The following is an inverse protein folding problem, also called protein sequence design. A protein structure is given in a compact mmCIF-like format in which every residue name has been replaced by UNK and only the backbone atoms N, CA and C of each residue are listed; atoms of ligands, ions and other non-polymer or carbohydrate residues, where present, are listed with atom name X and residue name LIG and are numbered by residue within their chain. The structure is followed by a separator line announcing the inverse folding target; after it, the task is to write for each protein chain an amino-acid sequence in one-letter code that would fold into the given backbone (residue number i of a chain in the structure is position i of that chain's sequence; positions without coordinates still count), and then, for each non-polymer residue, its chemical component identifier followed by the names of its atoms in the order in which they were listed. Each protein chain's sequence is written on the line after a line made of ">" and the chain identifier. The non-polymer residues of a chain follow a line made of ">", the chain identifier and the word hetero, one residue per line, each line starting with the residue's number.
data_IF_159585210816
#
_entry.id   IF_159585210816
#
_cell.length_a   1.000
_cell.length_b   1.000
_cell.length_c   1.000
_cell.angle_alpha   90.00
_cell.angle_beta   90.00
_cell.angle_gamma   90.00
#
_symmetry.space_group_name_H-M   'P 1'
#
loop_
_entity.id
_entity.type
_entity.pdbx_description
1 polymer ?
#
# COMPACT_ATOMS: atom_id res chain seq x y z
N UNK A 1 12.10 11.18 2.31
CA UNK A 1 11.20 11.50 3.30
C UNK A 1 10.53 9.82 3.95
N UNK A 2 10.97 9.61 5.02
CA UNK A 2 10.21 8.38 5.40
C UNK A 2 9.04 8.98 6.49
N UNK A 3 7.81 8.29 5.61
CA UNK A 3 6.16 8.53 6.24
C UNK A 3 5.93 8.17 7.03
N UNK A 4 6.72 6.95 7.51
CA UNK A 4 5.96 6.29 8.79
C UNK A 4 6.37 6.91 10.16
N UNK A 5 5.47 7.61 11.11
CA UNK A 5 6.05 8.77 12.35
C UNK A 5 5.98 9.86 11.50
N UNK A 6 5.45 10.34 10.68
CA UNK A 6 5.29 11.79 9.95
C UNK A 6 3.62 12.15 10.45
N UNK A 7 3.47 13.61 10.55
CA UNK A 7 2.42 14.21 10.74
C UNK A 7 1.66 15.32 9.40
N UNK A 8 0.45 14.44 8.73
CA UNK A 8 -0.09 14.84 7.81
C UNK A 8 -1.39 15.56 8.45
N UNK A 9 -1.59 17.15 8.22
CA UNK A 9 -2.41 17.25 8.49
C UNK A 9 -3.24 16.73 9.93
N UNK A 10 -2.59 17.09 10.50
CA UNK A 10 -2.49 16.14 11.78
C UNK A 10 -3.17 15.08 12.10
N UNK A 11 -3.23 14.16 10.89
CA UNK A 11 -3.17 12.50 10.91
C UNK A 11 -1.42 11.89 11.14
N UNK A 12 -1.32 11.41 11.52
CA UNK A 12 -0.07 10.17 12.37
C UNK A 12 0.08 9.06 11.50
N UNK A 13 0.52 9.08 10.13
CA UNK A 13 1.64 8.03 9.84
C UNK A 13 2.03 6.92 10.61
N UNK A 14 1.14 5.93 10.95
CA UNK A 14 1.56 4.93 11.66
C UNK A 14 2.64 3.91 10.67
N UNK A 15 2.15 3.45 9.35
CA UNK A 15 3.23 2.54 8.57
C UNK A 15 2.79 2.78 7.10
N UNK A 16 3.91 3.17 6.39
CA UNK A 16 4.03 3.00 4.99
C UNK A 16 4.52 2.34 4.43
N UNK A 17 4.19 1.26 3.42
CA UNK A 17 4.24 0.21 2.57
C UNK A 17 4.06 -0.03 1.37
N UNK A 18 4.88 -1.20 0.75
CA UNK A 18 4.47 -1.83 -0.74
C UNK A 18 3.39 -3.41 0.25
N UNK A 19 2.72 -3.43 -0.06
CA UNK A 19 2.11 -5.05 0.68
C UNK A 19 2.64 -6.05 -0.29
N UNK A 20 3.27 -6.54 1.08
CA UNK A 20 3.78 -8.33 0.46
C UNK A 20 2.52 -9.36 1.03
N UNK A 21 1.88 -9.97 0.66
CA UNK A 21 1.66 -11.09 1.61
C UNK A 21 2.19 -12.52 1.09
N UNK A 22 2.66 -13.64 2.50
CA UNK A 22 2.73 -14.76 2.26
C UNK A 22 1.68 -15.46 2.40
N UNK A 23 0.92 -16.43 1.57
CA UNK A 23 0.24 -17.46 1.73
C UNK A 23 0.68 -18.76 3.25
N UNK A 24 0.64 -18.67 4.01
CA UNK A 24 0.63 -19.57 5.39
C UNK A 24 0.10 -21.04 4.63
N UNK A 25 -0.35 -21.48 3.72
CA UNK A 25 -0.91 -22.98 3.26
C UNK A 25 0.51 -23.37 2.33
N UNK A 26 0.94 -22.40 1.08
CA UNK A 26 1.64 -23.23 0.33
C UNK A 26 3.07 -22.20 0.26
N UNK A 27 3.18 -20.89 1.10
CA UNK A 27 4.31 -20.79 1.31
C UNK A 27 5.06 -19.48 0.87
N UNK A 28 3.77 -19.02 -0.81
CA UNK A 28 4.05 -18.72 -1.76
C UNK A 28 4.05 -16.96 -1.22
N UNK A 29 4.72 -16.32 -1.92
CA UNK A 29 5.40 -15.25 -1.84
C UNK A 29 4.88 -14.00 -2.82
N UNK A 30 3.42 -12.90 -2.36
CA UNK A 30 2.96 -12.36 -3.53
C UNK A 30 3.48 -10.77 -3.26
N UNK A 31 4.36 -10.20 -4.01
CA UNK A 31 4.86 -8.34 -3.71
C UNK A 31 4.34 -7.67 -4.60
N UNK A 32 4.56 -6.25 -4.07
CA UNK A 32 3.81 -5.08 -4.99
C UNK A 32 2.70 -5.24 -5.16
N UNK A 33 1.83 -5.81 -4.18
CA UNK A 33 0.41 -5.92 -4.87
C UNK A 33 -0.76 -4.49 -4.08
N UNK A 34 0.44 -3.23 -3.72
CA UNK A 34 -0.43 -2.14 -3.52
C UNK A 34 0.74 -1.18 -2.43
N UNK A 35 0.52 0.08 -2.68
CA UNK A 35 1.38 1.09 -1.90
C UNK A 35 0.00 1.15 -0.76
N UNK A 36 0.49 1.12 0.43
CA UNK A 36 -0.54 1.01 1.73
C UNK A 36 -0.19 2.68 2.67
N UNK A 37 -1.02 3.10 3.08
CA UNK A 37 -1.01 4.43 4.07
C UNK A 37 -1.40 4.36 5.12
N UNK A 38 -1.08 3.82 6.56
CA UNK A 38 -1.40 3.63 7.28
C UNK A 38 -1.30 4.51 8.68
N UNK A 39 -3.13 5.03 8.92
CA UNK A 39 -3.25 5.89 9.78
C UNK A 39 -3.36 5.50 11.17
N UNK A 40 -2.73 5.77 12.46
CA UNK A 40 -2.94 5.44 14.09
C UNK A 40 -4.41 5.02 14.71
N UNK A 41 -5.37 6.25 13.73
CA UNK A 41 -6.78 5.74 13.87
C UNK A 41 -7.20 4.36 13.27
N UNK A 42 -7.06 3.63 12.26
CA UNK A 42 -7.37 2.48 11.44
C UNK A 42 -7.62 3.26 10.16
N UNK A 43 -7.57 4.56 9.81
CA UNK A 43 -8.24 4.36 8.52
C UNK A 43 -6.35 4.77 7.40
N UNK A 44 -6.93 4.66 6.30
CA UNK A 44 -6.15 4.13 5.10
C UNK A 44 -6.10 4.53 3.95
N UNK A 45 -5.06 4.51 2.94
CA UNK A 45 -4.94 5.00 1.60
C UNK A 45 -4.22 4.20 1.54
N UNK A 46 -5.07 3.46 -0.21
CA UNK A 46 -3.89 2.30 -1.17
C UNK A 46 -4.10 2.79 -1.69
N UNK A 47 -2.89 2.78 -2.62
CA UNK A 47 -2.48 2.93 -4.28
C UNK A 47 -2.11 1.94 -4.81
N UNK A 48 -2.89 1.16 -6.23
CA UNK A 48 -2.52 -0.10 -6.84
C UNK A 48 -2.29 0.26 -8.36
N UNK A 49 -1.62 0.46 -9.18
CA UNK A 49 -1.28 0.28 -10.23
C UNK A 49 -1.47 -1.30 -10.80
N UNK A 50 -2.82 -1.62 -11.92
CA UNK A 50 -3.08 -1.83 -12.64
C UNK A 50 -3.55 -2.21 -14.02
N UNK A 51 -2.76 -3.31 -14.59
CA UNK A 51 -2.55 -3.12 -16.35
C UNK A 51 -1.85 -3.79 -16.79
N UNK A 52 -1.52 -4.54 -17.79
CA UNK A 52 -0.55 -5.49 -18.16
C UNK A 52 0.55 -4.79 -19.33
N UNK A 53 0.46 -3.55 -19.06
CA UNK A 53 1.57 -2.96 -19.79
C UNK A 53 1.59 -2.31 -21.33
N UNK A 54 0.57 -3.36 -21.99
CA UNK A 54 0.13 -2.68 -23.24
C UNK A 54 -0.66 -1.74 -23.91
N UNK A 55 -2.15 -1.72 -22.93
CA UNK A 55 -2.92 -0.45 -23.49
C UNK A 55 -3.01 0.44 -22.32
N UNK A 56 -1.96 0.76 -21.52
CA UNK A 56 -1.97 1.78 -20.11
C UNK A 56 -2.19 1.05 -19.16
N UNK A 57 -1.78 1.76 -18.67
CA UNK A 57 -2.35 1.43 -16.77
C UNK A 57 -3.66 2.25 -15.89
N UNK A 58 -4.02 1.91 -15.29
CA UNK A 58 -5.38 2.19 -14.29
C UNK A 58 -4.72 2.22 -13.10
N UNK A 59 -3.79 3.56 -12.34
CA UNK A 59 -4.11 3.83 -11.20
C UNK A 59 -5.81 3.84 -10.47
N UNK A 60 -5.50 2.64 -9.54
CA UNK A 60 -6.55 2.52 -8.67
C UNK A 60 -5.88 3.36 -6.89
N UNK A 61 -7.25 3.96 -6.60
CA UNK A 61 -7.32 4.78 -4.68
C UNK A 61 -8.63 4.25 -4.05
N UNK A 62 -8.03 3.92 -3.23
CA UNK A 62 -8.79 3.43 -2.51
C UNK A 62 -8.35 4.15 -1.22
#
# INVERSE_FOLDING_TARGET
>A
PQLAGSLVKDMRIATADDFAYTDPVDGSRSERQGIRILLDDGSRVVFRLSGTGTEGATLRVY
#
